data_IF_890654606715
#
_entry.id   IF_890654606715
#
_cell.length_a   1.000
_cell.length_b   1.000
_cell.length_c   1.000
_cell.angle_alpha   90.00
_cell.angle_beta   90.00
_cell.angle_gamma   90.00
#
_symmetry.space_group_name_H-M   'P 1'
#
loop_
_entity.id
_entity.type
_entity.pdbx_description
1 polymer ?
#
# COMPACT_ATOMS: atom_id res chain seq x y z
N UNK A 1 1.48 -23.62 10.51
CA UNK A 1 2.79 -23.51 9.34
C UNK A 1 1.92 -23.34 8.20
N UNK A 2 2.59 -22.59 7.52
CA UNK A 2 2.28 -22.27 5.86
C UNK A 2 3.17 -23.08 5.37
N UNK A 3 2.04 -24.12 4.36
CA UNK A 3 3.35 -24.93 3.34
C UNK A 3 4.11 -23.49 2.05
N UNK A 4 5.05 -24.27 2.06
CA UNK A 4 5.59 -22.92 1.10
C UNK A 4 5.51 -23.08 -0.09
N UNK A 5 4.83 -24.17 -0.84
CA UNK A 5 4.48 -23.46 -1.93
C UNK A 5 3.17 -23.19 -1.94
N UNK A 6 2.07 -22.51 -1.22
CA UNK A 6 1.25 -21.69 -1.03
C UNK A 6 1.42 -20.46 -0.54
N UNK A 7 2.84 -20.31 -0.05
CA UNK A 7 3.37 -19.21 0.40
C UNK A 7 3.51 -18.48 -1.20
N UNK A 8 4.32 -19.04 -1.82
CA UNK A 8 4.95 -18.46 -3.47
C UNK A 8 3.97 -18.04 -4.14
N UNK A 9 2.56 -19.04 -3.80
CA UNK A 9 1.32 -18.60 -4.98
C UNK A 9 0.88 -17.56 -4.30
N UNK A 10 0.84 -17.10 -3.27
CA UNK A 10 0.53 -15.80 -2.06
C UNK A 10 0.83 -14.82 -2.64
N UNK A 11 2.24 -14.87 -3.01
CA UNK A 11 3.26 -14.15 -3.54
C UNK A 11 3.28 -13.71 -4.44
N UNK A 12 3.03 -14.91 -5.93
CA UNK A 12 2.60 -14.15 -7.18
C UNK A 12 1.52 -13.66 -7.38
N UNK A 13 0.33 -14.17 -6.62
CA UNK A 13 -0.68 -13.34 -6.58
C UNK A 13 -0.88 -11.86 -6.21
N UNK A 14 -0.38 -12.30 -5.12
CA UNK A 14 0.03 -10.61 -4.74
C UNK A 14 0.40 -9.05 -5.80
N UNK A 15 1.84 -9.79 -6.35
CA UNK A 15 2.45 -9.34 -7.49
C UNK A 15 1.55 -9.17 -8.70
N UNK A 16 0.87 -10.05 -9.04
CA UNK A 16 -0.14 -10.08 -9.71
C UNK A 16 -1.29 -8.99 -9.57
N UNK A 17 -1.55 -8.79 -8.96
CA UNK A 17 -3.23 -8.41 -8.24
C UNK A 17 -2.83 -7.18 -7.37
N UNK A 18 -2.33 -6.94 -6.39
CA UNK A 18 -2.09 -5.97 -5.70
C UNK A 18 -0.96 -4.69 -6.08
N UNK A 19 0.03 -4.71 -6.78
CA UNK A 19 1.08 -4.34 -7.18
C UNK A 19 1.18 -3.57 -8.26
N UNK A 20 0.47 -3.79 -9.44
CA UNK A 20 0.55 -3.15 -10.99
C UNK A 20 -0.01 -2.02 -10.77
N UNK A 21 0.28 -0.93 -10.96
CA UNK A 21 -0.20 0.70 -11.01
C UNK A 21 0.24 1.24 -9.79
N UNK A 22 0.14 0.45 -8.73
CA UNK A 22 0.69 0.88 -6.79
C UNK A 22 2.23 0.99 -6.77
N UNK A 23 3.22 -0.27 -7.13
CA UNK A 23 4.13 -0.18 -6.50
C UNK A 23 5.28 -0.72 -7.53
N UNK A 24 6.15 -0.74 -8.85
CA UNK A 24 6.46 -1.44 -9.61
C UNK A 24 7.77 -2.25 -8.42
N UNK A 25 8.13 -1.63 -7.46
CA UNK A 25 9.33 -2.30 -6.55
C UNK A 25 8.67 -3.74 -5.99
N UNK A 26 7.15 -3.31 -5.33
CA UNK A 26 7.05 -4.68 -4.80
C UNK A 26 6.53 -5.58 -5.42
N UNK A 27 6.25 -5.23 -6.75
CA UNK A 27 5.96 -6.15 -7.80
C UNK A 27 7.18 -7.01 -8.29
N UNK A 28 7.72 -6.32 -8.24
CA UNK A 28 9.46 -7.21 -8.62
C UNK A 28 9.91 -7.82 -7.13
N UNK A 29 9.84 -7.39 -6.07
CA UNK A 29 10.24 -7.92 -4.81
C UNK A 29 9.37 -9.22 -4.93
N UNK A 30 8.22 -9.16 -5.04
CA UNK A 30 6.96 -10.27 -4.98
C UNK A 30 7.15 -11.60 -5.58
N UNK A 31 7.90 -11.10 -6.78
CA UNK A 31 8.23 -12.27 -7.64
C UNK A 31 9.30 -12.95 -7.67
N UNK A 32 9.96 -12.66 -6.91
CA UNK A 32 11.91 -12.60 -6.18
C UNK A 32 11.09 -13.39 -5.09
N UNK A 33 10.68 -13.56 -3.98
CA UNK A 33 10.39 -14.10 -2.81
C UNK A 33 9.81 -15.04 -2.95
N UNK A 34 8.50 -15.26 -4.69
CA UNK A 34 7.84 -16.02 -4.61
C UNK A 34 8.35 -17.67 -5.36
N UNK A 35 10.11 -16.98 -5.59
CA UNK A 35 11.01 -18.42 -6.10
C UNK A 35 11.91 -18.33 -5.25
N UNK A 36 11.68 -18.09 -3.77
CA UNK A 36 13.14 -18.29 -2.98
C UNK A 36 12.48 -18.92 -1.88
N UNK A 37 13.10 -20.12 -1.69
CA UNK A 37 12.72 -21.22 -0.53
C UNK A 37 12.87 -20.46 0.98
N UNK A 38 14.67 -19.64 0.77
CA UNK A 38 15.24 -19.29 1.99
C UNK A 38 14.36 -18.04 2.67
N UNK A 39 13.66 -17.30 1.77
CA UNK A 39 12.91 -16.05 1.79
C UNK A 39 11.65 -16.29 2.36
N UNK A 40 10.93 -17.25 1.52
CA UNK A 40 9.58 -17.59 2.06
C UNK A 40 9.44 -18.77 3.41
N UNK A 41 10.55 -19.60 3.76
CA UNK A 41 10.76 -19.53 5.23
C UNK A 41 10.68 -18.85 6.03
N UNK A 42 11.57 -17.26 6.39
CA UNK A 42 11.16 -16.32 6.91
C UNK A 42 9.76 -15.90 6.81
N UNK A 43 9.43 -15.60 5.66
CA UNK A 43 8.11 -15.11 6.03
C UNK A 43 6.61 -16.05 6.30
N UNK A 44 6.99 -17.19 6.43
CA UNK A 44 6.14 -18.52 6.54
C UNK A 44 5.93 -18.43 8.31
N UNK A 45 7.01 -17.52 9.15
CA UNK A 45 6.48 -17.25 10.68
C UNK A 45 5.65 -15.92 10.70
N UNK A 46 4.76 -15.63 9.32
CA UNK A 46 3.76 -14.55 9.86
C UNK A 46 3.09 -15.13 10.54
N UNK A 47 2.14 -14.02 11.97
CA UNK A 47 1.14 -14.41 12.06
C UNK A 47 0.11 -14.59 11.85
N UNK A 48 -0.69 -15.92 12.35
CA UNK A 48 -1.95 -16.34 11.90
C UNK A 48 -2.53 -15.14 11.25
N UNK A 49 -3.50 -15.43 10.32
CA UNK A 49 -4.65 -14.26 9.89
C UNK A 49 -4.42 -13.09 9.40
N UNK A 50 -2.90 -12.55 9.23
CA UNK A 50 -2.38 -11.67 8.85
C UNK A 50 -2.23 -11.84 6.91
N UNK A 51 -2.64 -10.57 6.48
CA UNK A 51 -1.94 -11.04 5.11
C UNK A 51 -0.54 -10.80 4.99
N UNK A 52 0.11 -12.26 4.54
CA UNK A 52 1.49 -12.40 4.75
C UNK A 52 2.55 -11.42 3.90
N UNK A 53 2.31 -11.19 2.32
CA UNK A 53 2.91 -10.42 1.71
C UNK A 53 2.91 -8.51 2.30
N UNK A 54 2.22 -8.23 2.71
CA UNK A 54 1.74 -6.61 3.53
C UNK A 54 2.44 -6.85 4.64
N UNK A 55 2.11 -7.77 5.54
CA UNK A 55 3.09 -7.82 6.93
C UNK A 55 4.36 -7.76 6.93
N UNK A 56 5.21 -8.72 5.67
CA UNK A 56 6.52 -9.35 5.62
C UNK A 56 7.22 -8.10 5.16
N UNK A 57 6.58 -7.18 4.12
CA UNK A 57 7.10 -5.86 3.23
C UNK A 57 7.02 -4.51 4.18
N UNK A 58 5.96 -4.72 5.28
CA UNK A 58 6.22 -3.57 6.34
C UNK A 58 7.04 -3.93 7.31
N UNK A 59 7.14 -5.09 7.84
CA UNK A 59 8.89 -5.56 8.71
C UNK A 59 9.91 -5.08 7.60
N UNK A 60 10.05 -5.44 6.81
CA UNK A 60 11.46 -5.18 6.09
C UNK A 60 11.44 -3.63 5.66
N UNK A 61 10.24 -3.07 5.49
CA UNK A 61 10.64 -1.73 4.97
C UNK A 61 10.68 -1.14 6.68
N UNK A 62 10.23 -1.26 7.37
CA UNK A 62 10.26 -0.34 8.84
C UNK A 62 11.47 -1.03 9.45
N UNK A 63 12.69 -2.56 9.17
CA UNK A 63 13.91 -2.49 9.74
C UNK A 63 14.69 -1.47 8.94
N UNK A 64 14.69 -1.31 7.58
CA UNK A 64 15.43 -0.22 6.51
C UNK A 64 15.44 1.20 7.19
N UNK A 65 13.79 1.57 7.64
CA UNK A 65 13.71 3.12 8.43
C UNK A 65 14.58 3.25 9.82
N UNK A 66 14.86 2.00 10.18
CA UNK A 66 15.11 2.24 11.67
C UNK A 66 16.95 2.61 11.63
N UNK A 67 18.03 1.60 10.63
CA UNK A 67 18.93 1.71 10.56
C UNK A 67 19.85 1.13 9.67
N UNK A 68 21.02 1.31 9.26
CA UNK A 68 22.02 0.53 8.39
C UNK A 68 22.15 1.05 7.16
N UNK A 69 23.17 1.31 6.24
CA UNK A 69 22.87 1.80 4.65
C UNK A 69 23.30 0.06 4.37
N UNK A 70 21.86 -0.02 3.77
CA UNK A 70 22.24 -1.04 3.26
C UNK A 70 21.89 -0.99 1.74
N UNK A 71 22.23 -1.61 0.85
CA UNK A 71 22.26 -0.97 -0.79
C UNK A 71 20.65 -1.45 -1.49
N UNK A 72 19.48 -2.25 -0.93
CA UNK A 72 18.08 -2.30 -1.07
C UNK A 72 17.69 -0.49 -0.71
N UNK A 73 17.90 0.11 0.43
CA UNK A 73 17.61 0.97 0.69
C UNK A 73 17.67 2.37 -0.42
N UNK A 74 18.72 2.18 -1.59
CA UNK A 74 18.44 2.48 -2.63
C UNK A 74 17.35 2.78 -3.68
N UNK A 75 16.06 1.45 -3.65
CA UNK A 75 14.99 1.45 -4.46
C UNK A 75 13.78 1.85 -3.36
N UNK A 76 14.02 2.61 -2.48
CA UNK A 76 12.67 2.84 -1.63
C UNK A 76 13.05 4.43 -1.50
N UNK A 77 12.28 5.08 -2.15
CA UNK A 77 12.10 6.56 -2.52
C UNK A 77 11.28 7.39 -1.21
N UNK A 78 11.40 7.08 -0.20
CA UNK A 78 11.03 7.48 0.72
C UNK A 78 12.53 7.49 1.86
N UNK A 79 13.27 6.50 1.38
CA UNK A 79 14.75 6.22 1.92
C UNK A 79 15.46 7.22 1.45
N UNK A 80 15.73 7.51 -0.34
CA UNK A 80 16.95 7.73 -0.79
C UNK A 80 16.56 9.30 -1.69
N UNK A 81 17.49 10.04 -1.17
CA UNK A 81 16.79 11.79 -1.82
C UNK A 81 16.57 11.92 -3.32
N UNK A 82 17.55 10.85 -4.20
CA UNK A 82 17.37 11.09 -5.15
C UNK A 82 16.75 9.81 -6.71
N UNK A 83 16.97 9.88 -7.44
CA UNK A 83 16.76 8.82 -8.33
C UNK A 83 17.78 7.46 -8.37
N UNK A 84 16.57 6.17 -8.27
CA UNK A 84 17.38 5.28 -8.26
C UNK A 84 18.26 4.23 -9.48
N UNK A 85 19.71 4.01 -9.73
CA UNK A 85 19.88 3.35 -11.13
C UNK A 85 19.10 2.57 -11.26
N UNK A 86 18.39 1.88 -12.78
CA UNK A 86 17.84 0.99 -13.05
C UNK A 86 18.48 -0.03 -12.76
N UNK A 87 17.57 -1.19 -12.15
CA UNK A 87 17.89 -2.23 -11.88
C UNK A 87 17.37 -3.13 -11.25
N UNK A 88 17.94 -4.28 -11.08
CA UNK A 88 17.12 -5.54 -10.13
C UNK A 88 17.42 -5.59 -9.05
N UNK A 89 16.21 -5.08 -7.63
CA UNK A 89 16.24 -4.94 -6.54
C UNK A 89 16.23 -6.20 -5.33
N UNK A 90 16.10 -7.57 -6.64
CA UNK A 90 15.77 -8.62 -5.28
C UNK A 90 17.17 -9.68 -4.73
N UNK A 91 18.35 -9.34 -5.67
CA UNK A 91 19.51 -9.59 -5.35
C UNK A 91 20.12 -8.96 -3.55
N UNK A 92 19.65 -7.58 -3.54
CA UNK A 92 20.35 -6.63 -2.06
C UNK A 92 18.83 -6.83 -1.86
N UNK A 93 17.54 -7.13 -1.92
CA UNK A 93 16.88 -7.37 -1.10
C UNK A 93 16.70 -8.81 -0.32
N UNK A 94 17.01 -9.69 -0.78
CA UNK A 94 17.12 -11.32 -0.28
C UNK A 94 18.52 -10.91 0.52
N UNK A 95 19.57 -9.97 0.38
CA UNK A 95 20.50 -10.21 1.22
C UNK A 95 20.31 -9.66 2.97
N UNK A 96 19.65 -8.54 2.31
CA UNK A 96 19.00 -8.12 3.77
C UNK A 96 17.74 -9.13 4.43
N UNK A 97 17.07 -9.24 3.65
CA UNK A 97 16.08 -10.51 4.68
C UNK A 97 17.17 -11.45 5.07
N UNK A 98 18.04 -12.59 4.54
CA UNK A 98 18.65 -13.57 5.11
C UNK A 98 19.81 -12.49 6.21
N UNK A 99 20.57 -11.58 6.21
CA UNK A 99 21.03 -10.57 7.13
C UNK A 99 20.38 -10.26 8.28
N UNK A 100 18.82 -9.77 8.44
CA UNK A 100 17.91 -9.31 9.11
C UNK A 100 16.73 -10.62 9.55
N UNK A 101 17.43 -11.93 9.36
CA UNK A 101 16.43 -13.10 9.57
C UNK A 101 15.66 -12.82 11.06
N UNK A 102 16.25 -13.18 11.76
CA UNK A 102 15.88 -13.19 12.79
C UNK A 102 14.93 -11.82 13.77
N UNK A 103 15.89 -10.81 13.20
CA UNK A 103 14.68 -9.17 13.44
C UNK A 103 13.28 -9.66 12.73
N UNK A 104 13.48 -10.08 11.34
CA UNK A 104 12.24 -9.81 10.18
C UNK A 104 11.24 -11.10 11.34
N UNK A 105 11.39 -12.10 11.57
CA UNK A 105 11.09 -13.12 12.11
C UNK A 105 10.30 -13.08 13.36
N UNK A 106 10.69 -12.29 14.32
CA UNK A 106 10.43 -11.79 15.71
C UNK A 106 9.05 -10.60 15.36
N UNK A 107 8.95 -9.55 14.34
CA UNK A 107 8.16 -8.87 13.68
C UNK A 107 6.99 -8.96 13.66
N UNK A 108 7.31 -10.46 12.23
CA UNK A 108 6.49 -11.30 11.57
C UNK A 108 5.52 -11.83 12.22
N UNK A 109 5.58 -12.28 13.77
CA UNK A 109 5.82 -13.33 14.19
C UNK A 109 4.54 -12.72 15.46
N UNK A 110 4.58 -11.31 15.96
CA UNK A 110 3.56 -10.48 16.66
C UNK A 110 3.00 -9.53 16.28
N UNK A 111 3.39 -8.84 15.36
CA UNK A 111 3.11 -7.60 14.92
C UNK A 111 1.38 -8.01 13.95
N UNK A 112 0.79 -7.27 13.62
CA UNK A 112 -0.12 -7.01 13.06
C UNK A 112 -0.22 -5.30 12.01
N UNK A 113 -0.67 -6.10 10.62
CA UNK A 113 -0.93 -4.61 9.96
C UNK A 113 -2.50 -4.24 9.71
N UNK A 114 -2.60 -3.35 9.44
CA UNK A 114 -4.21 -2.38 9.23
C UNK A 114 -4.01 -1.84 8.08
N UNK A 115 -4.87 -1.92 7.11
CA UNK A 115 -4.02 -1.28 5.60
C UNK A 115 -5.39 0.02 5.89
N UNK A 116 -4.29 1.06 4.78
CA UNK A 116 -5.17 2.40 4.75
C UNK A 116 -4.85 2.53 3.27
N UNK A 117 -6.07 2.23 2.46
CA UNK A 117 -5.61 2.63 0.80
C UNK A 117 -6.80 3.68 0.59
N UNK A 118 -5.55 5.15 0.63
CA UNK A 118 -6.03 6.52 0.68
C UNK A 118 -7.05 6.83 -0.80
N UNK A 119 -6.91 5.62 -2.02
CA UNK A 119 -7.54 5.73 -3.11
C UNK A 119 -9.15 5.07 -3.24
N UNK A 120 -9.66 4.82 -2.19
CA UNK A 120 -10.69 4.44 -1.73
C UNK A 120 -11.60 5.62 -1.65
N UNK A 121 -11.18 6.95 -1.00
CA UNK A 121 -11.69 8.27 -1.30
C UNK A 121 -12.03 8.24 -2.34
N UNK A 122 -11.60 8.32 -3.89
CA UNK A 122 -11.99 8.25 -4.86
C UNK A 122 -13.25 7.89 -5.43
N UNK A 123 -13.55 6.46 -4.40
CA UNK A 123 -15.18 6.20 -4.50
C UNK A 123 -15.93 6.82 -3.47
N UNK A 124 -15.73 7.17 -2.33
CA UNK A 124 -16.36 7.86 -1.47
C UNK A 124 -16.65 9.17 -1.62
N UNK A 125 -16.19 10.07 -2.31
CA UNK A 125 -15.79 11.26 -2.44
C UNK A 125 -17.40 11.45 -3.00
N UNK A 126 -17.42 11.11 -3.82
CA UNK A 126 -19.30 11.15 -4.56
C UNK A 126 -20.46 10.62 -4.26
N UNK A 127 -20.29 9.85 -3.16
CA UNK A 127 -21.20 9.44 -2.29
C UNK A 127 -21.21 10.19 -0.92
N UNK A 128 -19.83 11.36 -0.22
CA UNK A 128 -20.29 12.40 0.15
C UNK A 128 -20.46 13.30 -0.33
N UNK A 129 -20.77 13.76 -1.43
CA UNK A 129 -21.41 14.87 -2.28
C UNK A 129 -22.73 14.53 -2.32
N UNK A 130 -23.05 13.72 -2.26
CA UNK A 130 -24.55 12.77 -2.43
C UNK A 130 -24.95 13.27 -0.81
N UNK A 131 -24.36 12.68 0.04
CA UNK A 131 -24.98 13.00 1.56
C UNK A 131 -24.89 14.55 2.14
N UNK A 132 -23.64 15.39 1.56
CA UNK A 132 -23.91 16.76 1.90
C UNK A 132 -25.51 17.38 0.96
N UNK A 133 -25.63 17.49 -0.18
CA UNK A 133 -26.66 17.29 -0.93
C UNK A 133 -28.16 17.66 -0.30
N UNK A 134 -28.22 16.20 0.08
CA UNK A 134 -29.23 16.07 1.01
C UNK A 134 -29.78 16.38 2.36
N UNK A 135 -28.40 16.91 2.62
CA UNK A 135 -28.09 17.02 4.69
C UNK A 135 -28.78 18.76 4.74
N UNK A 136 -29.03 19.55 3.55
CA UNK A 136 -29.60 20.45 3.00
C UNK A 136 -29.15 21.43 4.30
N UNK A 137 -27.62 21.79 3.81
CA UNK A 137 -27.00 22.66 5.01
C UNK A 137 -26.47 22.44 6.52
N UNK A 138 -27.28 20.95 6.81
CA UNK A 138 -26.21 20.78 8.40
C UNK A 138 -25.15 19.93 7.84
N UNK A 139 -24.32 20.14 8.83
CA UNK A 139 -22.72 19.03 9.00
C UNK A 139 -23.05 17.77 8.83
N UNK A 140 -22.04 17.48 8.20
CA UNK A 140 -22.04 16.31 8.23
C UNK A 140 -20.52 15.45 8.64
N UNK A 141 -20.83 14.42 9.46
CA UNK A 141 -19.64 13.77 10.97
C UNK A 141 -19.27 12.94 10.32
N UNK A 142 -18.11 12.50 10.37
CA UNK A 142 -17.51 11.19 9.82
C UNK A 142 -16.87 10.41 10.82
N UNK A 143 -17.65 8.64 10.84
CA UNK A 143 -17.13 8.35 11.81
C UNK A 143 -16.29 6.92 10.87
N UNK A 144 -15.23 6.50 11.17
CA UNK A 144 -14.53 5.58 10.87
C UNK A 144 -14.48 4.46 11.74
N UNK A 145 -15.02 3.24 11.87
CA UNK A 145 -14.22 2.35 12.92
C UNK A 145 -13.07 1.72 12.45
N UNK A 146 -12.58 1.89 13.33
CA UNK A 146 -10.70 1.18 12.96
C UNK A 146 -10.23 1.52 11.73
N UNK A 147 -9.99 3.24 11.92
CA UNK A 147 -9.27 3.74 11.04
C UNK A 147 -8.01 3.73 10.23
N UNK A 148 -7.20 3.18 10.94
CA UNK A 148 -5.77 2.65 11.31
C UNK A 148 -4.81 3.72 11.30
N UNK A 149 -4.36 4.30 10.68
CA UNK A 149 -3.73 5.97 10.73
C UNK A 149 -4.27 6.70 10.50
N UNK A 150 -6.00 6.78 10.22
CA UNK A 150 -7.14 7.62 9.77
C UNK A 150 -6.63 8.25 8.40
N UNK A 151 -5.77 7.55 7.80
CA UNK A 151 -5.64 8.75 5.96
C UNK A 151 -7.16 8.22 5.19
N UNK A 152 -7.88 7.87 5.60
CA UNK A 152 -9.42 7.69 4.84
C UNK A 152 -10.37 8.87 5.30
N UNK A 153 -10.09 9.17 6.94
CA UNK A 153 -10.51 10.73 7.25
C UNK A 153 -10.34 12.01 6.67
N UNK A 154 -9.00 12.14 6.04
CA UNK A 154 -8.68 13.28 5.40
C UNK A 154 -8.89 13.23 3.91
N UNK A 155 -10.11 12.71 3.85
CA UNK A 155 -10.31 12.63 1.76
C UNK A 155 -11.13 13.88 1.68
N UNK A 156 -11.42 15.33 2.04
CA UNK A 156 -11.10 16.75 1.92
C UNK A 156 -9.85 17.24 1.63
N UNK A 157 -8.74 16.20 2.07
CA UNK A 157 -7.22 16.69 1.44
C UNK A 157 -6.32 16.45 0.59
N UNK A 158 -7.33 15.40 -0.55
CA UNK A 158 -6.36 15.31 -1.55
C UNK A 158 -7.43 15.72 -2.62
N UNK A 159 -6.19 15.61 -3.94
CA UNK A 159 -6.59 16.08 -5.28
C UNK A 159 -7.57 14.66 -6.53
N UNK A 160 -8.07 15.09 -6.53
CA UNK A 160 -8.96 13.96 -7.61
C UNK A 160 -8.93 13.85 -9.23
N UNK A 161 -8.90 13.13 -9.48
CA UNK A 161 -9.26 13.18 -11.66
C UNK A 161 -9.77 11.64 -11.50
N UNK A 162 -10.94 11.92 -12.48
CA UNK A 162 -11.63 10.74 -13.39
C UNK A 162 -10.83 10.81 -14.49
N UNK A 163 -11.27 9.26 -15.26
CA UNK A 163 -10.95 9.43 -16.67
C UNK A 163 -12.02 10.16 -17.55
N UNK A 164 -12.87 10.53 -17.11
CA UNK A 164 -14.16 11.73 -17.83
C UNK A 164 -13.83 13.22 -17.40
N UNK A 165 -12.65 13.37 -17.35
CA UNK A 165 -12.06 14.59 -17.04
C UNK A 165 -12.26 15.45 -16.10
N UNK A 166 -13.45 14.77 -15.32
CA UNK A 166 -14.01 15.63 -14.06
C UNK A 166 -12.83 15.64 -12.45
N UNK A 167 -12.66 16.78 -11.81
CA UNK A 167 -11.74 17.15 -10.95
C UNK A 167 -12.03 17.46 -9.62
N UNK A 168 -11.61 17.18 -8.33
CA UNK A 168 -11.72 17.84 -7.37
C UNK A 168 -11.05 18.05 -6.49
N UNK A 169 -10.80 18.88 -5.41
CA UNK A 169 -9.28 19.60 -4.63
C UNK A 169 -8.52 20.41 -4.73
N UNK A 170 -8.13 21.34 -4.29
CA UNK A 170 -7.56 22.53 -4.99
C UNK A 170 -6.15 22.79 -5.26
N UNK A 171 -5.59 21.64 -5.57
CA UNK A 171 -4.55 21.45 -6.70
C UNK A 171 -2.94 21.90 -5.82
N UNK A 172 -3.19 22.10 -4.61
CA UNK A 172 -2.02 21.98 -3.58
C UNK A 172 -1.27 21.06 -3.66
N UNK A 173 0.14 20.62 -3.49
CA UNK A 173 1.11 19.76 -3.08
C UNK A 173 0.30 18.22 -2.63
N UNK A 174 -0.74 18.26 -2.79
CA UNK A 174 -1.69 16.88 -1.78
C UNK A 174 -1.47 15.95 -2.99
N UNK A 175 -1.58 14.66 -2.16
CA UNK A 175 -1.53 13.25 -2.92
C UNK A 175 -2.75 13.34 -3.74
N UNK A 176 -2.17 12.80 -4.92
CA UNK A 176 -3.44 12.96 -6.63
C UNK A 176 -3.72 11.72 -6.87
N UNK A 177 -5.16 11.49 -6.67
CA UNK A 177 -5.74 10.39 -6.76
C UNK A 177 -6.76 9.90 -7.89
N UNK A 178 -5.82 9.45 -8.73
CA UNK A 178 -6.27 9.25 -10.06
C UNK A 178 -7.58 7.45 -9.93
N UNK A 179 -8.48 7.97 -11.00
CA UNK A 179 -9.68 6.86 -10.81
C UNK A 179 -10.20 6.29 -12.63
N UNK A 180 -10.67 5.57 -12.91
CA UNK A 180 -11.10 5.62 -14.22
C UNK A 180 -12.69 5.09 -13.87
N UNK A 181 -13.76 6.23 -14.57
CA UNK A 181 -15.05 5.71 -14.44
C UNK A 181 -15.34 4.33 -15.44
N UNK A 182 -15.78 3.55 -15.04
CA UNK A 182 -16.72 2.65 -15.65
C UNK A 182 -18.43 2.98 -15.53
N UNK A 183 -19.18 2.54 -16.72
CA UNK A 183 -20.51 2.65 -16.94
C UNK A 183 -20.71 3.95 -17.12
N UNK A 184 -21.77 4.02 -17.43
CA UNK A 184 -22.93 5.30 -17.84
C UNK A 184 -23.38 6.43 -16.55
N UNK A 185 -23.11 5.91 -15.38
CA UNK A 185 -23.06 6.37 -14.10
C UNK A 185 -22.66 7.74 -13.79
N UNK A 186 -22.58 8.86 -13.98
CA UNK A 186 -21.78 9.70 -13.43
C UNK A 186 -22.25 10.87 -11.66
N UNK A 187 -21.76 10.09 -10.78
CA UNK A 187 -22.44 10.55 -9.14
C UNK A 187 -21.79 11.75 -9.03
N UNK A 188 -21.87 12.96 -8.88
CA UNK A 188 -21.76 14.08 -8.14
C UNK A 188 -20.35 14.53 -7.71
N UNK A 189 -19.75 15.53 -7.71
CA UNK A 189 -18.53 16.05 -7.06
C UNK A 189 -19.07 16.83 -6.05
N UNK A 190 -17.98 17.86 -4.42
CA UNK A 190 -18.68 18.29 -4.15
C UNK A 190 -18.37 19.80 -4.33
N UNK A 191 -19.44 20.82 -4.43
CA UNK A 191 -19.40 21.77 -5.30
C UNK A 191 -18.03 22.66 -4.76
N UNK A 192 -17.81 22.53 -3.29
CA UNK A 192 -16.61 23.26 -2.60
C UNK A 192 -16.21 23.04 -1.41
#
# INVERSE_FOLDING_TARGET
>A
MHDLETLSLVFHRFAELECPGMSALYESLCHGIAEDSDVLAIAANARPGQPVPNLFMAAVHWLLMRGGEHPVSAYYPDLTPGPVEPGDPYPSFRSFCLDQREEITALISVRLVQTNVVRRCAVLLPAFAEAIGEARERPLSLVAIGASAGLNLFWDRYAYSYSDGRRWGDGGPSVQLSSVVRGEGRPPLPTS
#
